data_IF_385452238118
#
_entry.id   IF_385452238118
#
_cell.length_a   1.000
_cell.length_b   1.000
_cell.length_c   1.000
_cell.angle_alpha   90.00
_cell.angle_beta   90.00
_cell.angle_gamma   90.00
#
_symmetry.space_group_name_H-M   'P 1'
#
loop_
_entity.id
_entity.type
_entity.pdbx_description
1 polymer ?
#
# COMPACT_ATOMS: atom_id res chain seq x y z
N UNK A 1 -8.73 3.16 -13.52
CA UNK A 1 -7.82 3.69 -13.05
C UNK A 1 -8.61 3.82 -11.24
N UNK A 2 -8.11 3.39 -10.13
CA UNK A 2 -8.28 3.15 -9.15
C UNK A 2 -8.38 5.20 -8.85
N UNK A 3 -9.40 5.18 -7.64
CA UNK A 3 -8.96 6.72 -6.40
C UNK A 3 -8.08 5.95 -5.16
N UNK A 4 -7.53 6.99 -4.79
CA UNK A 4 -6.66 7.00 -3.42
C UNK A 4 -7.57 6.35 -2.56
N UNK A 5 -8.85 6.07 -2.16
CA UNK A 5 -9.20 5.90 -1.64
C UNK A 5 -9.52 4.41 -1.64
N UNK A 6 -10.55 4.01 -2.89
CA UNK A 6 -10.28 2.51 -3.71
C UNK A 6 -8.93 1.50 -2.97
N UNK A 7 -7.54 2.55 -3.38
CA UNK A 7 -5.94 1.84 -3.21
C UNK A 7 -5.75 1.53 -1.51
N UNK A 8 -5.98 2.48 -0.69
CA UNK A 8 -5.89 2.35 0.38
C UNK A 8 -6.84 1.35 1.05
N UNK A 9 -7.75 1.29 0.72
CA UNK A 9 -8.91 -0.06 1.04
C UNK A 9 -8.35 -1.60 0.41
N UNK A 10 -7.98 -1.41 -0.58
CA UNK A 10 -6.92 -2.42 -1.03
C UNK A 10 -6.22 -2.57 -0.08
N UNK A 11 -4.96 -2.07 0.11
CA UNK A 11 -4.08 -1.61 1.25
C UNK A 11 -4.37 -2.53 2.14
N UNK A 12 -5.31 -2.01 2.86
CA UNK A 12 -5.64 -1.93 4.32
C UNK A 12 -6.50 -3.91 4.50
N UNK A 13 -6.87 -4.43 3.23
CA UNK A 13 -7.55 -5.69 3.42
C UNK A 13 -6.04 -6.41 3.22
N UNK A 14 -5.28 -6.25 2.74
CA UNK A 14 -3.78 -7.21 2.33
C UNK A 14 -2.64 -6.70 3.45
N UNK A 15 -3.15 -5.54 4.20
CA UNK A 15 -2.19 -5.38 4.72
C UNK A 15 -1.18 -6.39 6.09
N UNK A 16 -1.89 -7.25 6.29
CA UNK A 16 -0.83 -8.43 6.72
C UNK A 16 0.27 -9.24 6.00
N UNK A 17 -0.10 -9.55 4.46
CA UNK A 17 0.79 -9.88 3.63
C UNK A 17 1.36 -8.96 3.10
N UNK A 18 1.11 -8.06 2.85
CA UNK A 18 2.03 -6.72 2.60
C UNK A 18 3.28 -6.82 3.63
N UNK A 19 3.07 -6.78 5.26
CA UNK A 19 3.78 -6.56 5.95
C UNK A 19 4.91 -7.76 5.86
N UNK A 20 4.37 -9.24 6.01
CA UNK A 20 4.91 -10.47 5.88
C UNK A 20 5.93 -10.29 4.85
N UNK A 21 5.84 -10.06 3.43
CA UNK A 21 6.71 -9.97 2.34
C UNK A 21 7.71 -8.52 2.54
N UNK A 22 7.41 -7.85 2.87
CA UNK A 22 8.15 -6.35 2.66
C UNK A 22 8.82 -5.82 3.49
N UNK A 23 7.79 -6.24 4.73
CA UNK A 23 8.83 -5.69 6.42
C UNK A 23 9.40 -6.96 7.04
N UNK A 24 10.76 -6.37 6.65
CA UNK A 24 12.38 -7.39 7.43
C UNK A 24 12.70 -6.70 8.69
N UNK A 25 12.03 -7.62 9.65
CA UNK A 25 12.97 -6.98 10.64
C UNK A 25 12.28 -6.18 11.53
N UNK A 26 12.79 -4.83 12.33
CA UNK A 26 12.23 -4.04 13.08
C UNK A 26 11.99 -2.87 12.50
N UNK A 27 11.91 -2.70 11.01
CA UNK A 27 11.46 -1.77 9.49
C UNK A 27 10.24 -0.99 10.16
N UNK A 28 10.06 0.84 10.38
CA UNK A 28 8.97 1.43 10.61
C UNK A 28 8.54 1.78 9.56
N UNK A 29 8.83 1.73 7.98
CA UNK A 29 8.32 1.86 7.03
C UNK A 29 9.10 1.16 5.85
N UNK A 30 8.14 1.04 4.76
CA UNK A 30 8.39 -0.16 3.61
C UNK A 30 7.74 0.58 2.84
N UNK A 31 7.70 0.51 1.00
CA UNK A 31 7.49 0.52 0.21
C UNK A 31 6.84 -0.55 -0.49
N UNK A 32 5.72 -1.16 -1.08
CA UNK A 32 5.09 -2.50 -2.00
C UNK A 32 4.52 -2.00 -3.28
N UNK A 33 4.92 -2.83 -4.17
CA UNK A 33 4.28 -2.76 -5.66
C UNK A 33 3.04 -3.65 -5.25
N UNK A 34 1.86 -2.78 -5.49
CA UNK A 34 0.60 -3.84 -5.90
C UNK A 34 -0.56 -3.88 -6.82
N UNK A 35 -0.64 -4.72 -7.14
CA UNK A 35 -1.94 -4.90 -8.46
C UNK A 35 -3.14 -4.71 -8.04
N UNK A 36 -3.90 -3.71 -8.65
CA UNK A 36 -5.58 -4.36 -8.05
C UNK A 36 -5.48 -3.90 -9.98
N UNK A 37 -6.58 -5.04 -9.57
CA UNK A 37 -7.61 -5.68 -10.85
C UNK A 37 -8.67 -4.46 -11.37
N UNK A 38 -9.36 -3.79 -12.09
CA UNK A 38 -9.98 -3.17 -12.91
C UNK A 38 -11.26 -4.07 -13.26
N UNK A 39 -12.56 -3.25 -13.00
CA UNK A 39 -13.58 -4.01 -13.48
C UNK A 39 -13.68 -4.71 -14.98
N UNK A 40 -12.78 -4.67 -15.92
CA UNK A 40 -12.52 -5.18 -16.98
C UNK A 40 -11.26 -6.55 -16.72
N UNK A 41 -10.69 -6.14 -15.42
CA UNK A 41 -9.75 -7.39 -14.86
C UNK A 41 -8.25 -7.27 -15.78
N UNK A 42 -7.76 -6.16 -15.92
CA UNK A 42 -7.32 -5.79 -15.98
C UNK A 42 -6.31 -5.01 -14.63
N UNK A 43 -4.74 -5.62 -14.69
CA UNK A 43 -4.18 -5.29 -13.22
C UNK A 43 -3.65 -3.85 -13.47
N UNK A 44 -3.65 -2.75 -12.98
CA UNK A 44 -3.18 -1.61 -12.71
C UNK A 44 -1.83 -1.62 -11.99
N UNK A 45 -0.75 -1.42 -11.47
CA UNK A 45 -0.13 -1.43 -10.80
C UNK A 45 0.32 -0.24 -10.00
N UNK A 46 0.55 -0.08 -8.86
CA UNK A 46 0.54 1.21 -8.06
C UNK A 46 1.99 0.85 -6.53
N UNK A 47 2.62 1.73 -6.56
CA UNK A 47 3.78 2.08 -5.72
C UNK A 47 3.19 2.55 -4.53
N UNK A 48 3.03 2.05 -3.06
CA UNK A 48 2.35 2.54 -1.88
C UNK A 48 3.71 2.62 -0.88
N UNK A 49 3.89 4.02 -0.35
CA UNK A 49 4.52 3.97 0.81
C UNK A 49 3.61 3.58 2.04
N UNK A 50 4.46 2.95 2.96
CA UNK A 50 3.94 2.49 4.12
C UNK A 50 4.74 3.00 5.39
N UNK A 51 4.13 3.59 6.24
CA UNK A 51 4.63 3.76 7.49
C UNK A 51 3.83 3.39 8.61
N UNK A 52 4.74 2.77 9.88
CA UNK A 52 4.28 2.24 11.04
C UNK A 52 4.02 3.95 12.13
N UNK A 53 2.50 3.95 12.05
CA UNK A 53 2.29 4.90 12.81
C UNK A 53 2.07 4.61 14.28
N UNK A 54 3.36 4.77 15.04
CA UNK A 54 3.41 4.69 16.80
C UNK A 54 2.81 5.60 17.69
N UNK A 55 1.46 6.22 16.73
CA UNK A 55 0.30 7.20 17.65
C UNK A 55 0.16 6.10 18.42
N UNK A 56 0.16 6.24 19.74
CA UNK A 56 -0.86 5.75 21.00
C UNK A 56 -2.37 4.42 20.63
N UNK A 57 -1.88 3.64 21.47
CA UNK A 57 -2.93 2.60 21.48
C UNK A 57 -3.13 1.65 20.28
N UNK A 58 -2.85 2.28 19.35
CA UNK A 58 -2.94 1.25 18.09
C UNK A 58 -1.69 1.24 16.94
N UNK A 59 -1.38 -0.33 17.65
CA UNK A 59 -0.01 -0.12 16.39
C UNK A 59 -0.50 -0.59 14.52
N UNK A 60 -0.49 0.64 14.22
CA UNK A 60 -1.15 0.47 12.64
C UNK A 60 -0.26 0.86 11.60
N UNK A 61 -0.28 0.36 10.38
CA UNK A 61 0.50 0.92 9.53
C UNK A 61 -0.21 2.10 8.44
N UNK A 62 0.33 3.05 7.79
CA UNK A 62 -0.77 3.92 7.09
C UNK A 62 -0.04 4.23 5.91
N UNK A 63 -0.98 4.06 5.01
CA UNK A 63 -0.08 4.94 3.73
C UNK A 63 -0.13 6.26 3.68
N UNK A 64 0.92 6.41 3.68
CA UNK A 64 2.18 7.98 3.29
C UNK A 64 2.08 8.47 2.39
N UNK A 65 1.79 8.13 0.85
CA UNK A 65 2.02 7.82 -0.40
C UNK A 65 1.63 7.12 -1.41
N UNK A 66 0.90 7.13 -2.74
CA UNK A 66 0.58 6.60 -3.46
C UNK A 66 1.05 6.85 -4.88
N UNK A 67 1.99 6.51 -5.77
CA UNK A 67 2.44 6.56 -6.88
C UNK A 67 1.92 5.43 -7.54
N UNK A 68 1.72 6.46 -9.02
CA UNK A 68 0.93 5.95 -10.04
C UNK A 68 1.71 5.69 -11.02
N UNK A 69 1.25 4.69 -12.47
CA UNK A 69 2.95 4.50 -13.41
C UNK A 69 3.02 5.59 -14.20
N UNK A 70 1.65 6.85 -14.79
CA UNK A 70 1.36 7.78 -15.23
C UNK A 70 2.26 8.92 -14.63
N UNK A 71 3.00 9.03 -13.45
CA UNK A 71 3.42 9.79 -12.33
C UNK A 71 4.79 9.68 -12.87
N UNK A 72 4.96 8.77 -13.34
CA UNK A 72 6.43 8.28 -13.32
C UNK A 72 7.34 8.98 -14.86
N UNK A 73 6.25 9.33 -15.89
CA UNK A 73 6.58 10.00 -16.74
C UNK A 73 6.95 11.47 -16.79
#
# INVERSE_FOLDING_TARGET
MHTDQEIKNWVCRHIDELIHEYVQGEKKEFSAVIEIPDEEGEKHPYTVFMEFSGIAEENEWVVRNIVRPEQLQ
#
